data_IF_846070668869
#
_entry.id   IF_846070668869
#
_cell.length_a   1.000
_cell.length_b   1.000
_cell.length_c   1.000
_cell.angle_alpha   90.00
_cell.angle_beta   90.00
_cell.angle_gamma   90.00
#
_symmetry.space_group_name_H-M   'P 1'
#
loop_
_entity.id
_entity.type
_entity.pdbx_description
1 polymer ?
#
# COMPACT_ATOMS: atom_id res chain seq x y z
N UNK A 1 -32.66 30.50 65.83
CA UNK A 1 -32.61 31.23 64.83
C UNK A 1 -31.49 31.16 64.58
N UNK A 2 -31.11 30.38 63.15
CA UNK A 2 -30.82 29.81 62.09
C UNK A 2 -29.73 29.93 61.85
N UNK A 3 -29.21 29.27 61.05
CA UNK A 3 -27.41 29.00 60.03
C UNK A 3 -26.14 29.02 60.68
N UNK A 4 -25.19 28.06 60.95
CA UNK A 4 -24.73 27.75 59.64
C UNK A 4 -24.00 26.26 59.17
N UNK A 5 -24.29 26.13 58.22
CA UNK A 5 -23.59 25.16 57.11
C UNK A 5 -22.93 23.61 57.65
N UNK A 6 -23.72 22.34 57.39
CA UNK A 6 -22.91 21.30 57.39
C UNK A 6 -22.57 21.58 55.59
N UNK A 7 -21.04 21.41 55.76
CA UNK A 7 -20.27 21.18 54.01
C UNK A 7 -20.28 19.31 53.91
N UNK A 8 -21.11 18.93 52.62
CA UNK A 8 -21.22 17.57 52.22
C UNK A 8 -19.87 17.47 51.05
N UNK A 9 -18.97 16.93 51.33
CA UNK A 9 -17.71 16.63 50.85
C UNK A 9 -18.31 15.58 49.40
N UNK A 10 -19.05 15.66 47.98
CA UNK A 10 -19.01 14.61 47.07
C UNK A 10 -17.47 14.63 46.55
N UNK A 11 -17.31 13.61 46.84
CA UNK A 11 -15.75 13.14 45.94
C UNK A 11 -16.86 12.58 44.40
N UNK A 12 -16.31 13.08 43.73
CA UNK A 12 -16.48 12.59 42.71
C UNK A 12 -15.00 11.90 42.22
N UNK A 13 -15.43 10.65 42.03
CA UNK A 13 -13.87 9.41 42.12
C UNK A 13 -14.76 9.44 40.16
N UNK A 14 -13.85 10.97 39.28
CA UNK A 14 -13.47 10.47 38.04
C UNK A 14 -13.05 8.56 37.68
N UNK A 15 -13.70 7.62 37.44
CA UNK A 15 -13.00 6.75 37.24
C UNK A 15 -12.76 6.95 35.35
N UNK A 16 -11.55 7.37 35.26
CA UNK A 16 -10.83 7.82 34.12
C UNK A 16 -11.16 5.85 33.15
N UNK A 17 -12.03 5.88 32.31
CA UNK A 17 -11.66 4.59 31.06
C UNK A 17 -11.18 4.86 30.64
N UNK A 18 -10.04 4.82 30.48
CA UNK A 18 -9.16 4.52 29.19
C UNK A 18 -9.83 3.61 28.43
N UNK A 19 -10.04 4.16 27.20
CA UNK A 19 -10.47 3.30 26.08
C UNK A 19 -9.60 2.77 25.68
N UNK A 20 -9.94 0.84 26.34
CA UNK A 20 -9.38 0.01 25.29
C UNK A 20 -8.92 0.40 23.93
N UNK A 21 -7.96 0.72 23.66
CA UNK A 21 -7.78 0.45 22.26
C UNK A 21 -7.79 -0.93 22.03
N UNK A 22 -8.96 -1.43 21.19
CA UNK A 22 -8.95 -2.66 20.27
C UNK A 22 -7.12 -2.87 19.63
N UNK A 23 -6.76 -3.75 20.07
CA UNK A 23 -5.64 -4.05 19.32
C UNK A 23 -5.71 -4.59 18.10
N UNK A 24 -5.24 -3.81 17.37
CA UNK A 24 -4.79 -4.78 16.06
C UNK A 24 -5.33 -6.20 15.59
N UNK A 25 -5.73 -6.57 15.23
CA UNK A 25 -6.09 -8.54 15.07
C UNK A 25 -4.67 -8.92 14.84
N UNK A 26 -4.25 -9.93 15.43
CA UNK A 26 -3.02 -10.45 15.48
C UNK A 26 -3.24 -11.66 14.33
N UNK A 27 -2.25 -11.54 13.21
CA UNK A 27 -1.98 -12.21 12.12
C UNK A 27 -2.05 -13.88 12.67
N UNK A 28 -3.20 -14.77 11.55
CA UNK A 28 -2.89 -16.13 12.19
C UNK A 28 -3.16 -17.40 11.07
N UNK A 29 -2.38 -17.77 10.56
CA UNK A 29 -2.21 -18.60 9.46
C UNK A 29 -2.94 -19.42 9.36
N UNK A 30 -3.36 -20.00 10.91
CA UNK A 30 -4.77 -20.95 10.50
C UNK A 30 -6.27 -20.46 10.13
N UNK A 31 -6.40 -18.87 10.70
CA UNK A 31 -7.55 -18.72 10.37
C UNK A 31 -7.56 -18.09 8.74
N UNK A 32 -6.37 -17.89 7.84
CA UNK A 32 -6.47 -17.61 6.86
C UNK A 32 -7.33 -18.73 6.06
N UNK A 33 -6.30 -19.76 6.69
CA UNK A 33 -6.70 -20.69 5.77
C UNK A 33 -7.89 -21.82 5.77
N UNK A 34 -9.18 -21.33 7.07
CA UNK A 34 -10.42 -21.45 6.61
C UNK A 34 -10.85 -20.69 5.54
N UNK A 35 -10.63 -19.32 4.97
CA UNK A 35 -11.10 -18.90 3.80
C UNK A 35 -10.78 -19.45 2.41
N UNK A 36 -11.82 -20.39 1.81
CA UNK A 36 -11.38 -20.74 0.65
C UNK A 36 -12.94 -20.27 -0.25
N UNK A 37 -12.71 -19.93 -1.81
CA UNK A 37 -13.27 -19.64 -2.59
C UNK A 37 -13.32 -20.51 -3.64
N UNK A 38 -14.17 -20.46 -4.41
CA UNK A 38 -14.15 -21.54 -5.23
C UNK A 38 -13.25 -21.14 -6.73
N UNK A 39 -13.41 -20.01 -7.30
CA UNK A 39 -12.62 -19.39 -7.73
C UNK A 39 -12.25 -17.76 -7.57
N UNK A 40 -11.31 -16.99 -8.48
CA UNK A 40 -10.69 -15.63 -8.15
C UNK A 40 -11.36 -15.15 -9.00
N UNK A 41 -12.73 -14.90 -9.42
CA UNK A 41 -13.62 -14.26 -10.09
C UNK A 41 -13.76 -12.98 -9.08
N UNK A 42 -14.31 -11.79 -10.15
CA UNK A 42 -14.71 -10.71 -8.89
C UNK A 42 -15.82 -10.70 -8.34
N UNK A 43 -16.82 -11.50 -8.54
CA UNK A 43 -18.09 -12.03 -7.79
C UNK A 43 -18.07 -12.79 -6.90
N UNK A 44 -17.08 -14.09 -6.75
CA UNK A 44 -16.48 -14.94 -5.68
C UNK A 44 -15.73 -14.17 -4.60
N UNK A 45 -14.81 -13.27 -4.89
CA UNK A 45 -13.75 -12.47 -4.44
C UNK A 45 -14.62 -11.77 -3.52
N UNK A 46 -15.70 -10.62 -4.34
CA UNK A 46 -16.14 -9.42 -3.78
C UNK A 46 -17.43 -10.14 -2.33
N UNK A 47 -17.88 -10.73 -2.45
CA UNK A 47 -18.94 -12.17 -2.08
C UNK A 47 -18.41 -12.53 -0.51
N UNK A 48 -16.98 -12.80 -0.75
CA UNK A 48 -16.30 -13.44 0.21
C UNK A 48 -15.61 -12.19 1.07
N UNK A 49 -15.21 -11.17 0.61
CA UNK A 49 -14.62 -10.40 1.57
C UNK A 49 -15.54 -8.68 2.19
N UNK A 50 -16.94 -8.64 1.19
CA UNK A 50 -17.38 -7.61 1.51
C UNK A 50 -18.85 -7.39 0.65
N UNK A 51 -19.36 -8.68 1.23
CA UNK A 51 -20.73 -9.27 1.46
C UNK A 51 -21.65 -8.80 1.39
N UNK A 52 -21.64 -7.92 2.61
CA UNK A 52 -23.33 -7.27 3.18
C UNK A 52 -22.10 -5.38 3.21
N UNK A 53 -21.54 -5.15 2.27
CA UNK A 53 -21.05 -4.26 2.23
C UNK A 53 -21.41 -3.26 0.66
N UNK A 54 -21.78 -4.26 -0.61
CA UNK A 54 -21.75 -4.04 -2.12
C UNK A 54 -23.10 -3.28 -1.89
N UNK A 55 -23.51 -2.21 -2.62
CA UNK A 55 -24.24 -1.71 -4.02
C UNK A 55 -23.94 -1.14 -5.00
N UNK A 56 -25.40 -1.46 -5.81
CA UNK A 56 -25.30 -1.03 -6.79
C UNK A 56 -24.57 0.34 -7.16
N UNK A 57 -23.77 0.98 -7.94
CA UNK A 57 -23.69 2.32 -8.05
C UNK A 57 -22.69 2.43 -10.08
N UNK A 58 -22.87 3.18 -10.56
CA UNK A 58 -22.57 3.61 -12.17
C UNK A 58 -21.25 4.83 -11.61
N UNK A 59 -20.63 4.56 -12.60
CA UNK A 59 -18.72 5.03 -12.61
C UNK A 59 -18.98 5.78 -14.23
N UNK A 60 -18.41 7.16 -14.21
CA UNK A 60 -18.33 7.82 -14.95
C UNK A 60 -16.72 8.41 -14.72
N UNK A 61 -15.75 7.10 -15.34
CA UNK A 61 -14.38 7.20 -15.36
C UNK A 61 -13.74 6.01 -16.19
N UNK A 62 -13.37 5.99 -17.54
CA UNK A 62 -13.28 5.45 -18.23
C UNK A 62 -11.92 4.29 -18.27
N UNK A 63 -10.97 4.28 -17.03
CA UNK A 63 -10.22 3.56 -16.44
C UNK A 63 -10.70 2.34 -15.86
N UNK A 64 -11.71 3.13 -14.62
CA UNK A 64 -12.61 2.30 -14.02
C UNK A 64 -13.60 1.08 -13.89
N UNK A 65 -14.33 2.23 -15.18
CA UNK A 65 -15.44 1.02 -15.72
C UNK A 65 -14.24 0.17 -16.77
N UNK A 66 -13.82 0.45 -17.41
CA UNK A 66 -12.60 -1.17 -17.83
C UNK A 66 -12.68 -2.53 -16.94
N UNK A 67 -12.77 -2.04 -15.28
CA UNK A 67 -12.19 -3.45 -14.68
C UNK A 67 -13.49 -3.63 -14.01
N UNK A 68 -13.70 -5.04 -13.60
CA UNK A 68 -14.32 -4.98 -12.67
C UNK A 68 -15.10 -4.50 -11.16
N UNK A 69 -15.25 -3.65 -10.97
CA UNK A 69 -15.96 -2.63 -10.00
C UNK A 69 -17.41 -3.01 -9.32
N UNK A 70 -17.83 -2.64 -8.14
CA UNK A 70 -18.74 -2.62 -7.16
C UNK A 70 -18.86 -1.24 -6.04
N UNK A 71 -20.25 -0.67 -6.09
CA UNK A 71 -20.04 0.74 -4.99
C UNK A 71 -20.15 -0.21 -3.75
N UNK A 72 -19.09 0.23 -2.72
CA UNK A 72 -19.02 -0.11 -1.33
C UNK A 72 -19.93 0.98 -0.38
N UNK A 73 -21.00 0.69 0.72
CA UNK A 73 -21.31 1.08 1.71
C UNK A 73 -22.09 2.38 1.18
N UNK A 74 -22.20 3.51 2.51
CA UNK A 74 -22.99 4.38 2.40
C UNK A 74 -21.83 5.75 1.69
N UNK A 75 -22.58 6.60 0.71
CA UNK A 75 -21.75 7.95 0.65
C UNK A 75 -21.20 8.43 1.97
N UNK A 76 -20.27 9.07 2.36
CA UNK A 76 -19.37 9.81 3.51
C UNK A 76 -19.98 11.30 3.47
N UNK A 77 -19.37 11.80 4.32
CA UNK A 77 -19.86 13.22 5.09
C UNK A 77 -19.60 14.47 3.60
N UNK A 78 -18.48 13.76 2.68
CA UNK A 78 -18.20 14.72 1.63
C UNK A 78 -19.06 14.29 0.26
N UNK A 79 -20.09 13.53 0.45
CA UNK A 79 -20.90 13.14 -0.74
C UNK A 79 -20.22 12.03 -1.62
N UNK A 80 -19.06 11.45 -0.95
CA UNK A 80 -17.74 10.51 -1.79
C UNK A 80 -18.62 9.14 -1.53
N UNK A 81 -18.15 8.26 -2.26
CA UNK A 81 -18.61 6.66 -2.45
C UNK A 81 -17.47 5.98 -2.80
N UNK A 82 -17.30 4.95 -1.69
CA UNK A 82 -16.15 4.12 -1.77
C UNK A 82 -16.51 3.10 -3.20
N UNK A 83 -16.37 2.81 -4.39
CA UNK A 83 -15.91 2.13 -5.00
C UNK A 83 -14.50 0.83 -4.91
N UNK A 84 -15.26 -0.07 -5.26
CA UNK A 84 -13.61 -1.73 -4.97
C UNK A 84 -13.82 -1.96 -6.46
N UNK A 85 -12.43 -1.58 -6.88
CA UNK A 85 -11.85 -2.07 -8.37
C UNK A 85 -10.61 -3.45 -7.86
N UNK A 86 -11.40 -4.63 -8.86
CA UNK A 86 -10.43 -5.62 -8.94
C UNK A 86 -9.73 -5.57 -9.76
N UNK A 87 -8.17 -5.17 -10.00
CA UNK A 87 -7.20 -5.24 -10.92
C UNK A 87 -7.19 -7.17 -11.38
N UNK A 88 -5.91 -7.13 -12.53
CA UNK A 88 -6.31 -8.24 -12.79
C UNK A 88 -4.93 -9.38 -12.04
N UNK A 89 -5.51 -10.77 -11.93
CA UNK A 89 -4.90 -11.53 -10.95
C UNK A 89 -3.63 -11.75 -11.11
N UNK A 90 -2.54 -11.59 -10.22
CA UNK A 90 -1.21 -11.76 -10.80
C UNK A 90 -0.62 -13.27 -10.49
N UNK A 91 -0.40 -13.82 -11.40
CA UNK A 91 0.40 -15.23 -10.64
C UNK A 91 1.82 -15.19 -10.49
N UNK A 92 1.96 -15.82 -9.32
CA UNK A 92 3.60 -15.89 -9.28
C UNK A 92 4.18 -17.28 -8.23
N UNK A 93 5.32 -17.41 -7.74
CA UNK A 93 5.67 -18.48 -6.99
C UNK A 93 6.22 -18.01 -5.87
N UNK A 94 6.10 -18.33 -4.79
CA UNK A 94 6.45 -18.61 -3.17
C UNK A 94 7.92 -18.97 -3.83
N UNK A 95 8.73 -18.65 -2.40
CA UNK A 95 10.23 -18.86 -2.40
C UNK A 95 10.39 -20.63 -2.41
N UNK A 96 9.39 -21.45 -1.69
CA UNK A 96 9.63 -23.01 -2.66
C UNK A 96 9.36 -23.62 -3.98
N UNK A 97 8.63 -22.25 -4.93
CA UNK A 97 8.65 -22.24 -6.12
C UNK A 97 7.40 -22.87 -6.76
N UNK A 98 6.09 -22.96 -5.26
CA UNK A 98 5.24 -23.10 -5.43
C UNK A 98 3.71 -21.76 -6.02
N UNK A 99 3.15 -22.49 -6.68
CA UNK A 99 2.36 -21.29 -7.03
C UNK A 99 1.63 -20.31 -6.36
N UNK A 100 1.10 -19.05 -6.12
CA UNK A 100 0.82 -18.26 -5.82
C UNK A 100 -0.20 -17.03 -6.62
N UNK A 101 -1.24 -16.55 -6.39
CA UNK A 101 -2.32 -15.92 -7.08
C UNK A 101 -2.12 -14.39 -5.97
N UNK A 102 -2.00 -12.96 -6.49
CA UNK A 102 -2.60 -12.33 -5.88
C UNK A 102 -3.70 -11.48 -6.67
N UNK A 103 -4.53 -10.56 -5.86
CA UNK A 103 -5.83 -10.12 -5.99
C UNK A 103 -5.56 -9.08 -5.45
N UNK A 104 -5.82 -7.73 -5.89
CA UNK A 104 -5.88 -6.59 -5.58
C UNK A 104 -7.12 -5.69 -6.00
N UNK A 105 -8.17 -5.62 -4.56
CA UNK A 105 -9.11 -4.44 -4.68
C UNK A 105 -8.75 -3.27 -4.55
N UNK A 106 -7.95 -2.13 -4.94
CA UNK A 106 -8.18 -0.60 -5.35
C UNK A 106 -10.07 -0.57 -4.64
N UNK A 107 -9.41 0.82 -3.67
CA UNK A 107 -10.59 0.78 -2.79
C UNK A 107 -10.57 2.88 -3.41
N UNK A 108 -11.12 2.99 -4.51
CA UNK A 108 -11.55 4.92 -4.75
C UNK A 108 -12.69 5.52 -4.34
N UNK A 109 -12.43 6.63 -4.19
CA UNK A 109 -13.76 7.70 -3.70
C UNK A 109 -14.12 8.00 -4.85
N UNK A 110 -15.23 8.34 -5.23
CA UNK A 110 -15.89 8.66 -6.66
C UNK A 110 -16.86 10.00 -5.75
N UNK A 111 -17.30 10.94 -6.23
CA UNK A 111 -18.33 11.65 -6.38
C UNK A 111 -20.05 11.09 -6.60
N UNK A 112 -20.62 11.30 -5.31
CA UNK A 112 -21.78 10.72 -5.62
C UNK A 112 -22.88 11.14 -6.64
N UNK A 113 -22.40 12.36 -6.59
CA UNK A 113 -23.23 12.94 -8.06
C UNK A 113 -22.84 13.20 -9.34
N UNK A 114 -21.59 12.79 -9.70
CA UNK A 114 -21.16 13.20 -10.69
C UNK A 114 -20.70 12.03 -11.56
N UNK A 115 -20.35 10.87 -10.61
CA UNK A 115 -20.06 9.75 -10.34
C UNK A 115 -18.38 9.43 -11.51
N UNK A 116 -17.66 10.73 -11.27
CA UNK A 116 -16.30 10.99 -11.56
C UNK A 116 -15.07 10.50 -10.31
N UNK A 117 -14.56 10.41 -10.59
CA UNK A 117 -12.92 9.66 -9.42
C UNK A 117 -12.94 11.23 -8.66
N UNK A 118 -12.52 11.29 -7.18
CA UNK A 118 -12.20 12.02 -6.69
C UNK A 118 -10.97 12.39 -7.15
N UNK A 119 -10.29 13.17 -7.71
CA UNK A 119 -8.82 13.39 -8.11
C UNK A 119 -8.46 14.64 -7.96
N UNK A 120 -7.27 14.68 -6.68
CA UNK A 120 -6.58 15.40 -6.01
C UNK A 120 -5.31 15.09 -5.69
N UNK A 121 -4.36 15.78 -6.22
CA UNK A 121 -3.17 15.26 -6.27
C UNK A 121 -2.26 14.74 -5.09
N UNK A 122 -3.37 15.10 -3.75
CA UNK A 122 -2.83 14.44 -2.26
C UNK A 122 -3.89 13.36 -2.20
N UNK A 123 -5.02 13.31 -2.92
CA UNK A 123 -6.10 12.15 -3.07
C UNK A 123 -5.28 10.66 -3.12
N UNK A 124 -5.40 9.85 -2.21
CA UNK A 124 -5.34 8.66 -2.32
C UNK A 124 -5.69 7.65 -1.98
N UNK A 125 -6.09 6.45 -2.79
CA UNK A 125 -6.73 5.22 -2.72
C UNK A 125 -6.28 4.66 -1.59
N UNK A 126 -7.07 3.60 -0.97
CA UNK A 126 -6.42 2.23 -0.47
C UNK A 126 -6.10 1.10 -1.22
N UNK A 127 -5.78 0.01 -0.73
CA UNK A 127 -6.29 -1.81 -1.32
C UNK A 127 -6.09 -2.40 -0.25
N UNK A 128 -6.95 -3.33 -0.52
CA UNK A 128 -7.08 -4.72 -0.11
C UNK A 128 -6.02 -5.79 -0.61
N UNK A 129 -5.39 -6.00 -0.17
CA UNK A 129 -4.31 -7.49 -1.35
C UNK A 129 -4.61 -8.67 -0.13
N UNK A 130 -4.78 -9.67 -1.31
CA UNK A 130 -5.10 -11.08 -0.96
C UNK A 130 -4.21 -12.13 -1.69
N UNK A 131 -3.22 -13.16 -0.91
CA UNK A 131 -2.60 -13.86 -1.84
C UNK A 131 -3.20 -15.37 -1.51
N UNK A 132 -3.54 -15.67 -2.21
CA UNK A 132 -4.19 -17.60 -2.41
C UNK A 132 -2.98 -18.47 -3.07
N UNK A 133 -3.21 -19.55 -2.49
CA UNK A 133 -2.82 -20.95 -3.05
C UNK A 133 -4.17 -21.70 -3.67
N UNK A 134 -3.74 -22.53 -4.79
CA UNK A 134 -4.65 -23.59 -5.17
C UNK A 134 -4.74 -24.85 -4.48
N UNK A 135 -5.70 -25.31 -3.94
CA UNK A 135 -5.75 -26.78 -3.25
C UNK A 135 -5.93 -27.66 -4.61
N UNK A 136 -5.55 -28.65 -4.29
CA UNK A 136 -5.84 -30.24 -5.06
C UNK A 136 -7.67 -30.07 -5.57
N UNK A 137 -8.39 -29.96 -4.70
CA UNK A 137 -9.69 -29.87 -5.81
C UNK A 137 -10.55 -28.81 -6.21
N UNK A 138 -9.24 -28.13 -6.53
CA UNK A 138 -9.57 -26.74 -7.39
C UNK A 138 -9.74 -25.28 -6.65
N UNK A 139 -10.32 -25.27 -5.97
CA UNK A 139 -10.47 -24.25 -4.72
C UNK A 139 -9.40 -23.21 -4.13
N UNK A 140 -9.52 -22.02 -3.88
CA UNK A 140 -8.07 -21.08 -3.40
C UNK A 140 -8.57 -20.60 -2.02
N UNK A 141 -7.15 -21.12 -1.52
CA UNK A 141 -7.37 -20.83 0.17
C UNK A 141 -6.41 -19.56 -0.12
N UNK A 142 -7.20 -18.79 1.71
CA UNK A 142 -6.35 -17.49 1.55
C UNK A 142 -4.76 -18.18 2.12
N UNK A 143 -3.67 -17.21 1.96
CA UNK A 143 -2.81 -17.31 2.61
C UNK A 143 -2.60 -16.28 3.49
N UNK A 144 -2.04 -14.92 3.06
CA UNK A 144 -2.05 -13.77 3.52
C UNK A 144 -2.95 -12.86 3.14
N UNK A 145 -3.02 -11.64 4.02
CA UNK A 145 -3.81 -10.45 3.31
C UNK A 145 -3.19 -8.90 3.64
N UNK A 146 -3.61 -8.12 3.34
CA UNK A 146 -3.16 -6.61 4.04
C UNK A 146 -4.19 -6.72 5.29
N UNK A 147 -3.73 -5.90 6.65
CA UNK A 147 -4.71 -5.56 7.71
C UNK A 147 -5.52 -4.32 7.22
N UNK A 148 -6.68 -4.79 7.88
CA UNK A 148 -7.38 -3.35 7.46
C UNK A 148 -7.29 -2.16 7.19
N UNK A 149 -7.26 -1.55 6.11
CA UNK A 149 -6.94 -0.02 5.83
C UNK A 149 -5.31 0.65 5.77
N UNK A 150 -4.95 -1.00 5.49
CA UNK A 150 -3.68 -0.06 4.91
C UNK A 150 -4.10 0.88 3.61
N UNK A 151 -3.49 1.95 4.33
CA UNK A 151 -2.93 2.87 2.35
C UNK A 151 -1.71 2.52 1.61
N UNK A 152 -1.51 2.03 1.00
CA UNK A 152 -0.42 1.92 -0.42
C UNK A 152 -0.44 3.07 -0.61
N UNK A 153 1.03 4.14 -0.83
CA UNK A 153 1.36 4.89 -1.44
C UNK A 153 0.65 5.04 -2.53
N UNK A 154 -0.09 6.83 -2.34
CA UNK A 154 -0.97 6.94 -3.99
C UNK A 154 -1.06 8.50 -4.29
N UNK A 155 -1.24 8.55 -5.47
CA UNK A 155 -1.68 9.98 -5.71
C UNK A 155 -2.82 10.14 -6.63
N UNK A 156 -3.22 11.06 -6.85
CA UNK A 156 -4.47 11.26 -8.12
C UNK A 156 -5.81 10.34 -7.54
N UNK A 157 -5.78 10.12 -6.65
CA UNK A 157 -6.98 9.26 -5.95
C UNK A 157 -7.08 7.69 -6.24
N UNK A 158 -5.62 7.80 -6.81
CA UNK A 158 -5.44 6.15 -7.12
C UNK A 158 -4.37 5.29 -6.02
N UNK A 159 -4.40 4.05 -6.01
CA UNK A 159 -2.95 3.72 -5.61
C UNK A 159 -1.34 3.30 -6.41
N UNK A 160 -0.42 3.28 -5.90
CA UNK A 160 0.63 2.87 -6.98
C UNK A 160 0.82 1.54 -6.82
N UNK A 161 -0.07 0.86 -7.59
CA UNK A 161 0.10 -0.79 -7.30
C UNK A 161 -0.28 -1.08 -8.57
N UNK A 162 0.68 -1.16 -9.68
CA UNK A 162 0.82 -1.15 -10.80
C UNK A 162 1.04 -2.82 -11.07
N UNK A 163 -0.02 -3.38 -11.88
CA UNK A 163 0.01 -5.30 -11.78
C UNK A 163 1.34 -5.50 -12.46
N UNK A 164 1.83 -4.83 -13.59
CA UNK A 164 2.75 -5.36 -14.42
C UNK A 164 3.96 -4.76 -13.95
N UNK A 165 4.31 -3.76 -13.29
CA UNK A 165 5.56 -3.68 -12.56
C UNK A 165 5.65 -4.85 -11.03
N UNK A 166 4.55 -5.11 -10.10
CA UNK A 166 4.71 -6.03 -9.49
C UNK A 166 5.14 -7.10 -9.55
N UNK A 167 4.27 -8.12 -10.84
CA UNK A 167 4.86 -8.70 -12.09
C UNK A 167 5.94 -8.97 -12.13
N UNK A 168 6.31 -8.04 -13.03
CA UNK A 168 8.07 -8.00 -13.35
C UNK A 168 8.88 -8.04 -12.30
N UNK A 169 9.10 -7.32 -11.24
CA UNK A 169 9.86 -7.30 -9.93
C UNK A 169 9.11 -8.26 -9.09
N UNK A 170 9.08 -9.06 -9.27
CA UNK A 170 8.78 -10.01 -7.91
C UNK A 170 9.62 -10.80 -8.05
N UNK A 171 10.43 -11.05 -6.72
CA UNK A 171 11.86 -11.74 -6.52
C UNK A 171 11.59 -12.22 -4.98
N UNK A 172 12.36 -13.01 -4.42
CA UNK A 172 13.05 -13.22 -2.93
C UNK A 172 13.24 -11.66 -2.07
N UNK A 173 12.85 -11.50 -1.21
CA UNK A 173 13.14 -10.28 -0.55
C UNK A 173 13.80 -10.90 0.83
N UNK A 174 13.79 -11.91 1.03
CA UNK A 174 13.71 -12.91 2.23
C UNK A 174 13.86 -14.79 2.30
N UNK A 175 14.88 -15.16 2.78
CA UNK A 175 14.43 -16.67 3.38
C UNK A 175 13.32 -17.59 2.76
N UNK A 176 12.64 -16.88 3.50
CA UNK A 176 10.73 -16.99 2.97
C UNK A 176 9.77 -15.79 3.08
N UNK A 177 10.66 -14.87 2.42
CA UNK A 177 9.48 -13.84 2.04
C UNK A 177 9.58 -13.66 0.49
N UNK A 178 8.47 -13.98 -0.64
CA UNK A 178 8.35 -13.15 -1.62
C UNK A 178 7.95 -12.11 -1.59
N UNK A 179 8.31 -11.21 -2.92
CA UNK A 179 7.45 -9.75 -3.07
C UNK A 179 8.30 -8.84 -4.02
N UNK A 180 8.15 -7.08 -4.29
CA UNK A 180 8.42 -6.90 -5.38
C UNK A 180 8.67 -5.62 -5.00
N UNK A 181 10.00 -4.90 -5.94
CA UNK A 181 10.05 -3.73 -5.86
C UNK A 181 9.90 -2.46 -6.98
N UNK A 182 9.08 -1.75 -6.56
CA UNK A 182 8.19 -0.71 -7.39
C UNK A 182 8.43 0.39 -7.68
N UNK A 183 8.80 0.61 -9.00
CA UNK A 183 9.34 1.98 -9.23
C UNK A 183 8.19 3.03 -9.44
N UNK A 184 8.00 3.66 -8.17
CA UNK A 184 7.00 5.09 -8.25
C UNK A 184 7.35 6.14 -8.69
N UNK A 185 6.42 7.21 -8.88
CA UNK A 185 7.01 8.68 -9.48
C UNK A 185 5.81 9.44 -9.47
N UNK A 186 5.80 10.91 -9.61
CA UNK A 186 5.13 11.60 -9.76
C UNK A 186 5.72 12.95 -10.09
N UNK A 187 5.04 14.21 -10.77
CA UNK A 187 5.57 15.66 -11.06
C UNK A 187 5.37 16.28 -10.25
N UNK A 188 5.96 17.41 -10.04
CA UNK A 188 5.56 18.41 -8.86
C UNK A 188 6.17 19.67 -9.18
N UNK A 189 5.53 20.54 -9.81
CA UNK A 189 6.14 21.76 -9.97
C UNK A 189 7.36 22.00 -11.45
N UNK A 190 7.33 21.32 -12.46
CA UNK A 190 8.40 20.68 -13.23
C UNK A 190 9.46 19.65 -12.49
N UNK A 191 9.21 19.22 -11.47
CA UNK A 191 10.10 18.39 -10.99
C UNK A 191 9.74 16.60 -11.06
N UNK A 192 10.33 16.22 -12.03
CA UNK A 192 9.84 14.58 -11.53
C UNK A 192 10.57 13.77 -10.37
N UNK A 193 9.82 13.44 -9.41
CA UNK A 193 9.92 12.92 -8.32
C UNK A 193 9.91 11.53 -8.47
N UNK A 194 11.28 9.99 -8.43
CA UNK A 194 10.26 8.87 -8.20
C UNK A 194 11.56 8.08 -7.23
N UNK A 195 10.71 7.04 -6.79
CA UNK A 195 11.13 6.27 -5.63
C UNK A 195 10.52 4.98 -5.55
N UNK A 196 11.14 4.13 -4.92
CA UNK A 196 10.75 2.88 -5.06
C UNK A 196 9.73 2.65 -3.66
N UNK A 197 9.11 1.64 -3.93
CA UNK A 197 8.26 1.00 -2.65
C UNK A 197 8.72 -0.56 -2.79
N UNK A 198 8.72 -1.14 -1.43
CA UNK A 198 8.73 -2.64 -1.79
C UNK A 198 7.13 -3.54 -0.67
N UNK A 199 6.47 -4.43 -1.66
CA UNK A 199 5.44 -5.04 -1.23
C UNK A 199 6.07 -6.38 -0.77
N UNK A 200 5.90 -6.54 0.70
CA UNK A 200 6.11 -7.99 0.71
C UNK A 200 4.92 -8.92 0.76
N UNK A 201 4.90 -10.19 0.79
CA UNK A 201 4.30 -10.84 0.32
C UNK A 201 4.84 -12.61 1.65
N UNK A 202 4.54 -12.41 3.05
CA UNK A 202 4.68 -13.45 3.67
C UNK A 202 3.81 -14.42 3.73
N UNK A 203 3.93 -15.75 4.27
CA UNK A 203 2.94 -16.46 4.47
C UNK A 203 2.50 -17.06 6.07
N UNK A 204 2.89 -16.08 6.56
CA UNK A 204 3.43 -16.14 8.10
C UNK A 204 2.87 -15.07 9.18
N UNK A 205 2.35 -13.87 7.91
CA UNK A 205 2.62 -12.44 8.49
C UNK A 205 1.36 -11.79 7.50
N UNK A 206 0.99 -10.84 7.61
CA UNK A 206 0.40 -9.75 6.77
C UNK A 206 1.09 -9.39 6.18
N UNK A 207 0.53 -9.36 4.33
CA UNK A 207 1.39 -8.66 3.00
C UNK A 207 0.93 -6.61 3.52
N UNK A 208 1.71 -6.14 3.27
CA UNK A 208 2.46 -4.76 3.53
C UNK A 208 3.03 -4.30 2.53
N UNK A 209 3.31 -3.09 2.49
CA UNK A 209 4.12 -2.26 1.53
C UNK A 209 5.02 -1.05 2.44
N UNK A 210 6.37 -0.87 1.87
CA UNK A 210 6.94 -0.36 2.92
C UNK A 210 8.15 0.75 1.80
N UNK A 211 8.12 1.92 2.22
CA UNK A 211 9.31 2.90 1.44
C UNK A 211 10.24 2.32 1.59
N UNK A 212 11.02 2.27 0.64
CA UNK A 212 13.01 2.23 0.30
C UNK A 212 14.09 3.31 0.17
N UNK A 213 13.34 4.29 -0.65
CA UNK A 213 14.21 5.10 -0.69
C UNK A 213 14.03 5.79 -2.12
N UNK A 214 14.84 6.74 -2.26
CA UNK A 214 14.46 7.68 -3.69
C UNK A 214 14.89 6.91 -5.30
N UNK A 215 14.40 6.75 -6.25
CA UNK A 215 14.59 5.65 -7.40
C UNK A 215 15.16 6.78 -8.71
N UNK A 216 15.26 7.82 -8.12
CA UNK A 216 15.59 9.70 -9.26
C UNK A 216 15.11 10.44 -8.64
N UNK A 217 15.64 11.41 -9.47
CA UNK A 217 14.38 13.07 -9.70
C UNK A 217 15.35 13.44 -11.11
N UNK A 218 14.37 14.54 -11.33
CA UNK A 218 14.98 14.87 -12.61
C UNK A 218 14.24 16.50 -12.73
N UNK A 219 14.76 17.61 -12.73
CA UNK A 219 14.44 19.19 -13.20
C UNK A 219 14.16 19.14 -14.49
N UNK A 220 12.71 19.06 -14.91
CA UNK A 220 12.09 19.82 -15.58
C UNK A 220 12.11 21.25 -16.29
N UNK A 221 12.31 22.04 -15.04
CA UNK A 221 12.42 23.26 -14.98
C UNK A 221 13.11 24.75 -16.13
N UNK A 222 14.44 23.46 -16.29
CA UNK A 222 15.88 23.73 -16.62
C UNK A 222 16.26 22.73 -17.78
N UNK A 223 16.89 23.44 -19.02
CA UNK A 223 17.45 22.46 -19.67
C UNK A 223 18.45 22.06 -19.45
N UNK A 224 19.15 20.70 -19.96
CA UNK A 224 20.24 20.16 -19.66
C UNK A 224 21.44 20.96 -19.38
N UNK A 225 21.29 22.11 -20.39
CA UNK A 225 22.59 23.36 -20.78
C UNK A 225 23.10 23.75 -19.81
N UNK A 226 21.81 24.29 -18.85
CA UNK A 226 21.80 25.32 -17.71
C UNK A 226 22.67 24.82 -16.57
N UNK A 227 22.91 25.67 -15.41
CA UNK A 227 23.99 25.34 -14.72
C UNK A 227 22.86 25.37 -13.71
N UNK A 228 21.55 25.43 -13.51
CA UNK A 228 20.57 24.86 -12.77
C UNK A 228 19.77 23.77 -12.88
N UNK A 229 20.30 22.79 -13.71
CA UNK A 229 19.47 21.82 -13.85
C UNK A 229 20.24 20.70 -13.15
N UNK A 230 19.54 19.69 -12.75
CA UNK A 230 19.76 18.67 -12.03
C UNK A 230 19.05 17.08 -12.38
N UNK A 231 19.87 16.00 -12.28
CA UNK A 231 18.98 15.15 -12.70
C UNK A 231 20.05 13.59 -12.12
N UNK A 232 19.34 12.80 -11.06
CA UNK A 232 19.86 11.55 -11.08
C UNK A 232 19.24 10.15 -10.93
N UNK A 233 19.50 9.28 -10.92
CA UNK A 233 19.36 7.58 -11.32
C UNK A 233 19.27 7.17 -10.03
N UNK A 234 18.48 6.38 -9.74
CA UNK A 234 18.98 5.14 -8.67
C UNK A 234 18.09 3.66 -9.20
N UNK A 235 19.47 2.90 -8.94
CA UNK A 235 19.18 1.94 -8.98
C UNK A 235 19.47 1.01 -7.88
N UNK A 236 18.72 -0.49 -8.07
CA UNK A 236 18.82 -2.09 -7.03
C UNK A 236 19.13 -2.71 -6.83
N UNK A 237 19.49 -3.51 -6.12
CA UNK A 237 19.94 -4.85 -6.18
C UNK A 237 19.61 -5.62 -4.61
N UNK A 238 18.84 -6.14 -4.67
CA UNK A 238 18.18 -7.12 -3.77
C UNK A 238 19.73 -8.16 -3.19
N UNK A 239 20.50 -7.98 -1.97
CA UNK A 239 21.38 -8.88 -1.35
C UNK A 239 20.86 -9.91 -1.32
N UNK A 240 20.66 -11.07 -1.87
CA UNK A 240 20.53 -12.62 -1.30
C UNK A 240 21.29 -12.73 -0.32
N UNK A 241 20.73 -13.66 0.56
CA UNK A 241 21.52 -13.55 2.18
C UNK A 241 20.89 -14.77 3.06
N UNK A 242 21.55 -15.22 3.70
CA UNK A 242 20.56 -16.38 4.67
C UNK A 242 20.13 -15.99 6.03
N UNK A 243 19.19 -14.93 5.48
CA UNK A 243 18.32 -13.85 6.38
C UNK A 243 16.71 -14.17 6.17
N UNK A 244 16.41 -13.32 7.34
CA UNK A 244 14.87 -13.34 7.18
C UNK A 244 14.30 -12.63 6.61
N UNK A 245 14.73 -11.27 6.29
CA UNK A 245 14.86 -10.62 5.10
C UNK A 245 16.10 -10.09 4.63
N UNK A 246 16.01 -10.40 3.22
CA UNK A 246 17.30 -9.75 2.33
C UNK A 246 17.52 -8.02 2.48
N UNK A 247 18.93 -7.62 2.49
CA UNK A 247 19.25 -6.52 2.99
C UNK A 247 19.23 -5.55 1.08
N UNK A 248 18.77 -4.08 0.45
CA UNK A 248 18.76 -3.88 -0.39
C UNK A 248 19.89 -2.98 -0.94
N UNK A 249 20.79 -3.04 -1.52
CA UNK A 249 21.66 -1.84 -1.74
C UNK A 249 20.98 -1.22 -3.10
N UNK A 250 20.78 0.08 -2.35
CA UNK A 250 20.36 1.62 -3.56
C UNK A 250 22.36 2.33 -3.75
N UNK A 251 22.12 1.95 -5.24
CA UNK A 251 23.47 2.78 -6.20
C UNK A 251 22.73 3.96 -6.89
N UNK A 252 23.42 5.12 -6.54
CA UNK A 252 23.17 6.76 -6.98
C UNK A 252 24.01 7.40 -7.88
N UNK A 253 23.54 7.87 -9.08
CA UNK A 253 24.59 8.51 -10.22
C UNK A 253 23.92 9.51 -10.66
N UNK A 254 24.39 10.62 -10.97
CA UNK A 254 23.85 11.88 -11.75
C UNK A 254 24.31 13.15 -10.90
N UNK A 255 23.74 14.27 -11.20
CA UNK A 255 23.28 15.42 -9.75
C UNK A 255 22.28 15.67 -8.93
N UNK A 256 22.40 16.02 -7.87
CA UNK A 256 21.72 15.87 -7.09
C UNK A 256 21.66 17.50 -6.15
N UNK A 257 20.61 18.25 -5.68
CA UNK A 257 20.58 19.15 -5.01
C UNK A 257 20.99 19.09 -3.74
N UNK A 258 21.68 19.86 -2.91
CA UNK A 258 22.37 19.50 -1.37
C UNK A 258 20.47 19.49 -0.89
N UNK A 259 20.84 19.32 0.31
CA UNK A 259 19.29 19.27 1.62
C UNK A 259 18.68 20.68 1.75
N UNK A 260 20.04 21.68 2.01
CA UNK A 260 19.35 23.16 1.82
C UNK A 260 19.03 23.86 0.40
N UNK A 261 19.18 23.02 -0.57
CA UNK A 261 18.90 23.44 -2.16
C UNK A 261 20.27 24.44 -2.57
N UNK A 262 21.19 24.55 -2.10
CA UNK A 262 21.86 25.73 -2.04
C UNK A 262 22.60 25.58 -3.43
N UNK A 263 23.07 24.22 -3.88
CA UNK A 263 23.96 23.87 -4.43
C UNK A 263 23.68 22.57 -5.15
N UNK A 264 24.22 22.00 -6.28
CA UNK A 264 24.25 20.85 -7.41
C UNK A 264 25.15 19.95 -7.15
N UNK A 265 25.14 18.85 -6.75
CA UNK A 265 26.79 18.01 -6.79
C UNK A 265 26.73 16.81 -7.45
N UNK A 266 27.50 16.72 -8.02
CA UNK A 266 27.74 15.50 -8.48
C UNK A 266 27.62 14.69 -7.29
N UNK A 267 27.06 13.19 -7.52
CA UNK A 267 26.81 11.83 -6.79
C UNK A 267 27.20 10.59 -7.29
N UNK A 268 27.81 9.77 -6.96
CA UNK A 268 28.32 8.39 -7.22
C UNK A 268 28.49 7.57 -5.86
N UNK A 269 27.49 6.76 -5.14
CA UNK A 269 27.29 6.55 -4.42
C UNK A 269 26.57 5.48 -4.03
N UNK A 270 26.56 4.16 -3.23
CA UNK A 270 26.04 3.45 -2.80
C UNK A 270 25.59 3.12 -1.81
N UNK A 271 24.35 2.70 -1.20
CA UNK A 271 23.99 2.76 0.47
C UNK A 271 23.65 0.86 0.46
N UNK A 272 23.58 0.63 1.40
CA UNK A 272 22.90 -0.87 1.89
C UNK A 272 21.34 -0.74 2.92
N UNK A 273 20.28 -0.83 2.62
CA UNK A 273 19.44 -0.67 3.37
C UNK A 273 18.79 -2.04 4.41
N UNK A 274 18.04 -2.08 5.14
CA UNK A 274 17.78 -3.20 6.05
C UNK A 274 16.88 -3.38 6.16
N UNK A 275 15.49 -4.14 6.13
CA UNK A 275 14.27 -4.01 6.82
C UNK A 275 14.38 -4.10 8.32
N UNK A 276 14.03 -3.48 8.88
CA UNK A 276 13.52 -3.45 10.90
C UNK A 276 12.11 -3.90 10.98
N UNK A 277 12.08 -5.27 11.28
CA UNK A 277 11.00 -5.44 11.81
C UNK A 277 10.16 -5.00 12.56
N UNK A 278 10.86 -4.28 14.08
CA UNK A 278 10.30 -3.71 15.09
C UNK A 278 9.37 -2.48 14.42
N UNK A 279 10.34 -1.70 13.97
CA UNK A 279 9.92 0.11 13.25
C UNK A 279 9.34 -0.60 11.88
N UNK A 280 9.24 -1.58 11.20
CA UNK A 280 8.19 -2.18 9.80
C UNK A 280 8.59 -0.64 8.84
N UNK A 281 10.25 -0.65 8.44
CA UNK A 281 10.55 0.18 7.92
C UNK A 281 12.37 0.02 7.21
N UNK A 282 12.23 -0.02 6.29
CA UNK A 282 13.67 0.57 5.42
C UNK A 282 14.75 0.96 6.24
N UNK A 283 16.20 0.86 6.68
CA UNK A 283 16.92 1.56 7.11
C UNK A 283 18.56 1.77 7.07
#
# INVERSE_FOLDING_TARGET
MKKILLGLAISLGVLSATPAIAAAPAFSASQMAQIKIRDLSFKEVMRQFYNDQMVSFSIDDEDIESMPNVGLGKVDSDGERTVAVMHPVIDYKNTTGEPRYLVIIEKVQVDSNTASLVSCHACTATADIYSFQKLNNGQFQLVSRTPKNVKPLGVNGRVMLDEKKVKDNMQPLGKNLMGAVIKNGSFYHGIFVQWWDVLHLPENDFINLYGLGDAGMENGVHDEDSPLYYGYEGTFKVMSENSPYYSIMLSYKGEKPTDDNERIEHINYSKIVKFNPIKKAYE
#
